data_IF_267697092594
#
_entry.id   IF_267697092594
#
_cell.length_a   1.000
_cell.length_b   1.000
_cell.length_c   1.000
_cell.angle_alpha   90.00
_cell.angle_beta   90.00
_cell.angle_gamma   90.00
#
_symmetry.space_group_name_H-M   'P 1'
#
loop_
_entity.id
_entity.type
_entity.pdbx_description
1 polymer ?
#
# COMPACT_ATOMS: atom_id res chain seq x y z
N UNK A 1 17.46 -2.66 -1.93
CA UNK A 1 17.31 -1.67 -0.65
C UNK A 1 15.99 -1.84 0.16
N UNK A 2 14.56 -2.02 -0.33
CA UNK A 2 13.43 -1.84 0.04
C UNK A 2 12.94 -3.62 0.71
N UNK A 3 13.45 -4.65 0.58
CA UNK A 3 13.46 -5.49 1.10
C UNK A 3 13.13 -6.18 2.07
N UNK A 4 13.74 -5.31 2.94
CA UNK A 4 13.41 -5.25 4.56
C UNK A 4 12.24 -4.94 5.00
N UNK A 5 11.62 -4.61 4.09
CA UNK A 5 9.78 -3.74 4.49
C UNK A 5 9.10 -4.69 4.42
N UNK A 6 8.50 -5.28 4.82
CA UNK A 6 6.77 -5.92 4.57
C UNK A 6 5.85 -5.73 3.76
N UNK A 7 5.03 -6.28 2.93
CA UNK A 7 4.51 -6.31 1.79
C UNK A 7 2.91 -6.58 2.17
N UNK A 8 2.24 -5.66 1.45
CA UNK A 8 0.81 -6.29 1.23
C UNK A 8 0.17 -6.01 -0.28
N UNK A 9 -0.84 -6.39 -0.28
CA UNK A 9 -1.22 -6.60 -1.30
C UNK A 9 -2.89 -6.10 -1.54
N UNK A 10 -3.42 -4.99 -1.71
CA UNK A 10 -4.42 -4.46 -2.19
C UNK A 10 -5.16 -4.66 -3.27
N UNK A 11 -6.76 -5.43 -3.37
CA UNK A 11 -7.84 -5.67 -4.24
C UNK A 11 -7.31 -4.66 -4.80
N UNK A 12 -8.39 -4.64 -6.04
CA UNK A 12 -8.29 -3.49 -7.17
C UNK A 12 -9.16 -2.31 -6.66
N UNK A 13 -10.16 -2.09 -6.26
CA UNK A 13 -10.72 -1.21 -5.84
C UNK A 13 -10.02 -0.03 -4.88
N UNK A 14 -9.23 -0.72 -4.34
CA UNK A 14 -8.67 -0.35 -3.08
C UNK A 14 -6.99 -0.01 -3.64
N UNK A 15 -6.69 -0.52 -4.46
CA UNK A 15 -5.08 -0.22 -5.04
C UNK A 15 -5.51 1.14 -6.07
N UNK A 16 -6.52 1.30 -6.53
CA UNK A 16 -6.75 2.27 -7.32
C UNK A 16 -7.02 3.90 -6.39
N UNK A 17 -7.78 3.54 -5.45
CA UNK A 17 -8.22 4.66 -4.41
C UNK A 17 -6.82 5.21 -3.75
N UNK A 18 -6.01 3.97 -3.57
CA UNK A 18 -4.76 4.23 -2.53
C UNK A 18 -3.76 4.72 -3.38
N UNK A 19 -3.91 4.10 -5.18
CA UNK A 19 -3.04 5.34 -6.02
C UNK A 19 -3.70 6.51 -6.28
N UNK A 20 -4.51 7.19 -6.34
CA UNK A 20 -5.21 8.51 -5.87
C UNK A 20 -4.84 9.09 -5.00
N UNK A 21 -4.06 8.90 -3.71
CA UNK A 21 -3.64 9.56 -2.47
C UNK A 21 -4.77 9.32 -1.56
N UNK A 22 -6.12 8.33 -1.87
CA UNK A 22 -6.45 7.89 -0.73
C UNK A 22 -6.05 7.22 0.44
N UNK A 23 -6.80 7.51 1.77
CA UNK A 23 -6.27 6.35 2.92
C UNK A 23 -7.24 4.95 2.66
N UNK A 24 -6.41 3.85 2.78
CA UNK A 24 -7.05 2.48 2.46
C UNK A 24 -7.45 1.81 4.02
N UNK A 25 -8.20 1.00 4.48
CA UNK A 25 -8.07 0.43 5.47
C UNK A 25 -8.15 -0.92 5.55
N UNK A 26 -7.10 -1.45 6.16
CA UNK A 26 -6.48 -2.74 6.42
C UNK A 26 -6.96 -3.43 6.99
N UNK A 27 -7.64 -5.12 7.17
CA UNK A 27 -8.08 -6.32 8.24
C UNK A 27 -7.02 -6.43 9.20
N UNK A 28 -5.54 -6.59 8.98
CA UNK A 28 -4.31 -6.54 9.26
C UNK A 28 -3.61 -5.45 10.12
N UNK A 29 -3.65 -5.16 11.38
CA UNK A 29 -2.75 -3.94 11.74
C UNK A 29 -1.20 -4.27 11.66
N UNK A 30 -0.54 -3.20 11.00
CA UNK A 30 0.74 -2.96 10.50
C UNK A 30 1.26 -1.90 11.17
N UNK A 31 2.55 -1.95 11.44
CA UNK A 31 2.94 -0.47 11.58
C UNK A 31 4.08 0.00 10.98
N UNK A 32 4.63 0.88 10.77
CA UNK A 32 5.44 1.14 9.89
C UNK A 32 6.11 1.68 8.25
N UNK A 33 6.40 1.53 7.58
CA UNK A 33 6.86 1.64 6.15
C UNK A 33 6.44 0.09 5.53
N UNK A 34 5.33 0.14 4.66
CA UNK A 34 5.27 -1.05 3.59
C UNK A 34 4.97 -1.04 2.15
N UNK A 35 5.65 -1.72 1.81
CA UNK A 35 5.74 -2.04 -0.24
C UNK A 35 4.04 -2.62 -0.32
N UNK A 36 3.34 -1.96 -0.96
CA UNK A 36 2.48 -2.00 -1.65
C UNK A 36 2.12 -2.55 -2.86
N UNK A 37 1.34 -3.58 -3.32
CA UNK A 37 1.43 -4.66 -4.50
C UNK A 37 -0.11 -4.41 -4.53
N UNK A 38 -0.60 -4.57 -5.78
CA UNK A 38 -1.91 -5.11 -6.65
C UNK A 38 -1.61 -6.87 -6.40
N UNK A 39 -3.17 -7.47 -6.52
CA UNK A 39 -3.20 -9.14 -6.83
C UNK A 39 -2.53 -9.24 -8.02
N UNK A 40 -2.07 -8.62 -8.60
CA UNK A 40 -0.95 -9.39 -9.71
C UNK A 40 0.25 -8.66 -9.67
N UNK A 41 0.69 -8.82 -7.91
CA UNK A 41 1.97 -8.52 -7.67
C UNK A 41 2.98 -7.46 -8.52
N UNK A 42 2.15 -6.93 -9.09
CA UNK A 42 2.92 -5.70 -9.71
C UNK A 42 2.88 -3.93 -8.23
N UNK A 43 4.40 -3.73 -8.41
CA UNK A 43 4.48 -2.99 -7.17
C UNK A 43 4.16 -1.15 -7.09
N UNK A 44 3.41 -0.65 -6.26
CA UNK A 44 2.37 0.29 -6.47
C UNK A 44 3.00 1.67 -5.82
N UNK A 45 3.55 1.39 -4.50
CA UNK A 45 4.14 1.81 -4.28
C UNK A 45 4.50 1.63 -2.70
N UNK A 46 4.89 3.08 -1.77
CA UNK A 46 5.27 2.80 -0.27
C UNK A 46 4.07 3.72 0.86
N UNK A 47 3.39 2.69 1.42
CA UNK A 47 2.91 3.57 2.34
C UNK A 47 3.14 3.24 3.99
N UNK A 48 2.95 4.58 4.91
CA UNK A 48 3.12 4.54 5.89
C UNK A 48 1.84 3.58 6.54
N UNK A 49 2.23 2.88 7.49
CA UNK A 49 0.46 2.36 8.34
C UNK A 49 0.93 3.04 9.82
N UNK A 50 -0.57 3.22 9.82
CA UNK A 50 -0.84 3.51 11.03
C UNK A 50 -1.98 2.91 11.70
N UNK A 51 -1.88 1.87 12.38
CA UNK A 51 -2.41 0.83 12.66
C UNK A 51 -3.48 0.13 11.52
N UNK A 52 -4.54 0.36 11.26
CA UNK A 52 -5.06 -0.61 10.19
C UNK A 52 -5.55 0.65 8.73
N UNK A 53 -4.60 1.67 8.76
CA UNK A 53 -4.60 2.69 7.67
C UNK A 53 -3.36 2.83 7.09
N UNK A 54 -3.30 2.35 5.58
CA UNK A 54 -2.48 2.66 4.90
C UNK A 54 -2.54 4.20 4.38
N UNK A 55 -1.49 4.89 4.69
CA UNK A 55 -1.42 6.43 4.04
C UNK A 55 -0.21 6.27 2.88
N UNK A 56 -0.65 6.64 1.67
CA UNK A 56 0.01 6.81 0.66
C UNK A 56 1.23 7.52 0.86
N UNK A 57 2.72 7.05 0.96
CA UNK A 57 3.91 7.88 0.83
C UNK A 57 4.70 7.98 -0.21
N UNK A 58 4.38 7.29 -1.45
CA UNK A 58 5.04 7.18 -2.81
C UNK A 58 3.93 6.14 -3.35
N UNK A 59 3.62 6.95 -4.76
CA UNK A 59 2.63 5.95 -5.82
C UNK A 59 3.74 6.26 -6.71
N UNK A 60 3.98 5.05 -7.50
CA UNK A 60 5.11 4.44 -8.69
C UNK A 60 4.22 4.26 -9.83
N UNK A 61 2.81 3.46 -9.48
CA UNK A 61 1.64 3.07 -10.35
C UNK A 61 0.80 4.35 -10.74
N UNK A 62 0.74 4.57 -12.20
CA UNK A 62 -0.24 4.82 -12.63
C UNK A 62 -1.63 4.11 -12.62
N UNK A 63 -2.88 4.03 -11.87
CA UNK A 63 -3.86 3.09 -12.11
C UNK A 63 -4.71 3.75 -13.08
#
# INVERSE_FOLDING_TARGET
ALQHLKEISLPPTDAQKWCQGQRVAVEVPICGLVRVYDESQRFLGIAQTEDTVLIPTMVFAAI
#
